data_IF_142815988519
#
_entry.id   IF_142815988519
#
_cell.length_a   1.000
_cell.length_b   1.000
_cell.length_c   1.000
_cell.angle_alpha   90.00
_cell.angle_beta   90.00
_cell.angle_gamma   90.00
#
_symmetry.space_group_name_H-M   'P 1'
#
loop_
_entity.id
_entity.type
_entity.pdbx_description
1 polymer ?
#
# COMPACT_ATOMS: atom_id res chain seq x y z
N UNK A 1 59.16 7.78 -15.80
CA UNK A 1 57.92 7.19 -16.30
C UNK A 1 56.99 8.76 -14.56
N UNK A 2 56.50 9.70 -15.12
CA UNK A 2 56.24 10.86 -14.81
C UNK A 2 54.47 11.15 -14.73
N UNK A 3 53.95 11.19 -13.58
CA UNK A 3 52.30 10.94 -13.54
C UNK A 3 51.75 11.90 -13.89
N UNK A 4 50.66 11.24 -14.92
CA UNK A 4 50.21 13.40 -15.18
C UNK A 4 48.38 13.27 -14.60
N UNK A 5 48.97 14.47 -14.09
CA UNK A 5 47.19 15.00 -13.02
C UNK A 5 46.31 15.70 -14.16
N UNK A 6 44.87 15.09 -13.91
CA UNK A 6 44.11 16.12 -14.83
C UNK A 6 43.43 16.67 -13.58
N UNK A 7 43.43 17.93 -13.60
CA UNK A 7 42.88 19.05 -12.82
C UNK A 7 41.40 18.96 -13.81
N UNK A 8 40.60 18.86 -12.69
CA UNK A 8 38.79 19.13 -12.86
C UNK A 8 38.44 20.35 -12.52
N UNK A 9 38.21 21.45 -13.00
CA UNK A 9 37.44 23.02 -13.00
C UNK A 9 36.19 22.39 -12.18
N UNK A 10 36.04 22.96 -11.41
CA UNK A 10 34.20 23.19 -10.51
C UNK A 10 33.54 23.97 -11.22
N UNK A 11 32.41 23.33 -12.20
CA UNK A 11 31.80 23.96 -12.70
C UNK A 11 30.25 24.60 -11.90
N UNK A 12 30.19 26.05 -11.28
CA UNK A 12 29.21 26.34 -10.20
C UNK A 12 28.07 26.35 -10.96
N UNK A 13 26.98 25.77 -11.23
CA UNK A 13 25.96 26.06 -11.27
C UNK A 13 24.53 27.08 -10.58
N UNK A 14 24.89 27.73 -10.91
CA UNK A 14 24.00 29.06 -10.59
C UNK A 14 22.29 28.12 -10.67
N UNK A 15 21.35 28.38 -8.98
CA UNK A 15 20.14 28.07 -8.95
C UNK A 15 19.43 29.53 -9.71
N UNK A 16 18.93 29.69 -10.87
CA UNK A 16 17.89 30.29 -11.47
C UNK A 16 16.53 29.55 -10.72
N UNK A 17 16.19 30.64 -9.94
CA UNK A 17 14.88 30.60 -9.19
C UNK A 17 13.82 31.20 -10.16
N UNK A 18 13.26 30.55 -11.16
CA UNK A 18 12.24 31.12 -11.91
C UNK A 18 10.92 30.19 -11.22
N UNK A 19 9.86 31.52 -10.67
CA UNK A 19 8.30 31.23 -9.76
C UNK A 19 8.01 31.60 -11.06
N UNK A 20 7.22 30.13 -11.83
CA UNK A 20 6.50 30.13 -12.88
C UNK A 20 5.40 29.26 -11.68
N UNK A 21 3.99 30.31 -10.93
CA UNK A 21 3.38 30.28 -10.48
C UNK A 21 1.91 28.99 -11.25
N UNK A 22 2.03 27.96 -11.61
CA UNK A 22 1.37 26.64 -11.51
C UNK A 22 0.58 27.03 -10.58
N UNK A 23 -0.38 27.18 -10.51
CA UNK A 23 -1.52 26.23 -9.82
C UNK A 23 -2.11 25.27 -9.86
N UNK A 24 -1.14 24.39 -9.14
CA UNK A 24 -1.46 23.15 -8.60
C UNK A 24 -2.80 23.45 -7.92
N UNK A 25 -3.58 22.83 -8.38
CA UNK A 25 -4.87 22.74 -7.91
C UNK A 25 -4.55 21.40 -7.04
N UNK A 26 -4.62 22.12 -5.86
CA UNK A 26 -4.79 20.83 -4.86
C UNK A 26 -5.79 20.55 -4.44
N UNK A 27 -6.78 19.94 -6.01
CA UNK A 27 -7.90 19.21 -5.10
C UNK A 27 -7.11 18.20 -4.23
N UNK A 28 -7.63 17.72 -3.32
CA UNK A 28 -7.75 16.73 -1.94
C UNK A 28 -7.90 15.75 -3.27
N UNK A 29 -6.81 14.61 -3.56
CA UNK A 29 -7.02 13.64 -4.17
C UNK A 29 -7.96 12.48 -3.20
N UNK A 30 -9.53 12.73 -3.23
CA UNK A 30 -10.53 12.05 -2.52
C UNK A 30 -10.57 11.41 -3.47
N UNK A 31 -9.76 9.91 -3.69
CA UNK A 31 -9.73 9.12 -4.43
C UNK A 31 -11.30 9.03 -3.70
N UNK A 32 -12.43 8.52 -4.11
CA UNK A 32 -13.66 8.04 -4.16
C UNK A 32 -13.88 6.89 -2.81
N UNK A 33 -14.21 7.08 -2.23
CA UNK A 33 -14.24 6.22 -1.00
C UNK A 33 -15.29 5.16 -1.60
N UNK A 34 -14.51 3.80 -2.04
CA UNK A 34 -15.12 2.74 -2.29
C UNK A 34 -16.35 2.38 -1.28
N UNK A 35 -17.58 1.93 -2.17
CA UNK A 35 -18.64 1.13 -1.29
C UNK A 35 -17.79 -0.01 -0.62
N UNK A 36 -17.73 0.07 0.56
CA UNK A 36 -17.53 -1.55 1.11
C UNK A 36 -17.58 -2.48 1.14
N UNK A 37 -17.31 -3.46 -0.20
CA UNK A 37 -17.77 -4.34 -0.15
C UNK A 37 -17.67 -5.67 0.41
N UNK A 38 -18.39 -6.84 0.23
CA UNK A 38 -18.88 -8.01 1.24
C UNK A 38 -16.92 -8.82 1.23
N UNK A 39 -17.04 -9.07 2.38
CA UNK A 39 -15.82 -10.21 2.41
C UNK A 39 -15.72 -11.04 1.44
N UNK A 40 -17.10 -11.61 0.78
CA UNK A 40 -16.72 -12.74 -0.36
C UNK A 40 -16.39 -11.90 -1.42
N UNK A 41 -16.73 -10.39 -2.21
CA UNK A 41 -16.03 -10.26 -2.98
C UNK A 41 -14.91 -9.74 -3.14
N UNK A 42 -14.43 -8.95 -1.63
CA UNK A 42 -13.11 -8.58 -1.28
C UNK A 42 -11.99 -9.98 -1.75
N UNK A 43 -12.61 -10.78 -1.27
CA UNK A 43 -11.84 -12.34 -1.45
C UNK A 43 -11.81 -13.00 -2.39
N UNK A 44 -12.94 -12.66 -3.46
CA UNK A 44 -12.63 -12.54 -4.49
C UNK A 44 -11.99 -12.02 -5.91
N UNK A 45 -12.17 -10.81 -5.49
CA UNK A 45 -11.29 -9.48 -6.04
C UNK A 45 -9.46 -10.24 -5.75
N UNK A 46 -9.16 -10.27 -4.61
CA UNK A 46 -8.04 -10.51 -4.01
C UNK A 46 -7.43 -11.98 -4.77
N UNK A 47 -8.18 -12.98 -4.85
CA UNK A 47 -7.59 -14.52 -5.37
C UNK A 47 -7.54 -14.80 -6.70
N UNK A 48 -7.93 -13.55 -7.44
CA UNK A 48 -7.77 -14.02 -8.91
C UNK A 48 -6.35 -14.14 -9.35
N UNK A 49 -5.37 -14.21 -8.66
CA UNK A 49 -4.01 -14.34 -8.90
C UNK A 49 -3.63 -15.63 -8.58
N UNK A 50 -4.15 -16.85 -7.85
CA UNK A 50 -3.83 -18.16 -8.19
C UNK A 50 -3.83 -18.91 -6.37
N UNK A 51 -4.34 -18.56 -5.47
CA UNK A 51 -3.80 -19.07 -4.41
C UNK A 51 -5.29 -18.99 -3.20
N UNK A 52 -6.25 -19.41 -4.13
CA UNK A 52 -7.62 -19.96 -3.53
C UNK A 52 -7.83 -20.24 -1.98
N UNK A 53 -7.38 -21.64 -1.83
CA UNK A 53 -7.65 -22.17 -0.62
C UNK A 53 -6.86 -21.57 0.71
N UNK A 54 -5.74 -20.93 1.12
CA UNK A 54 -5.38 -20.05 2.31
C UNK A 54 -6.25 -19.15 2.00
N UNK A 55 -7.15 -18.29 1.28
CA UNK A 55 -7.79 -17.45 1.04
C UNK A 55 -9.25 -17.80 1.56
N UNK A 56 -9.95 -18.83 1.25
CA UNK A 56 -10.60 -19.51 1.80
C UNK A 56 -10.78 -19.79 3.34
N UNK A 57 -9.60 -20.12 4.22
CA UNK A 57 -9.52 -20.06 5.40
C UNK A 57 -9.13 -19.16 6.11
N UNK A 58 -8.81 -17.73 5.70
CA UNK A 58 -8.65 -16.42 5.89
C UNK A 58 -10.07 -15.67 5.74
N UNK A 59 -10.69 -15.87 4.33
CA UNK A 59 -11.92 -15.35 4.79
C UNK A 59 -12.85 -15.83 6.05
N UNK A 60 -12.96 -17.22 6.30
CA UNK A 60 -13.83 -17.94 7.33
C UNK A 60 -13.41 -17.31 8.74
N UNK A 61 -12.00 -16.97 8.88
CA UNK A 61 -11.50 -16.24 10.02
C UNK A 61 -11.94 -15.08 10.05
N UNK A 62 -11.85 -14.11 9.38
CA UNK A 62 -12.53 -12.77 9.10
C UNK A 62 -14.11 -12.65 9.40
N UNK A 63 -14.82 -14.05 8.77
CA UNK A 63 -16.48 -13.99 9.52
C UNK A 63 -16.22 -14.24 10.71
N UNK A 64 -16.10 -15.21 11.49
CA UNK A 64 -16.45 -15.53 12.49
C UNK A 64 -15.69 -14.73 13.19
N UNK A 65 -14.91 -13.80 13.47
CA UNK A 65 -14.88 -12.95 14.58
C UNK A 65 -15.58 -11.48 14.09
N UNK A 66 -16.67 -11.62 12.98
CA UNK A 66 -17.06 -10.28 12.55
C UNK A 66 -16.47 -9.45 11.72
N UNK A 67 -14.87 -9.41 11.84
CA UNK A 67 -14.34 -8.24 10.80
C UNK A 67 -14.37 -8.14 9.26
N UNK A 68 -15.08 -6.78 9.54
CA UNK A 68 -15.08 -5.83 8.14
C UNK A 68 -14.81 -5.62 7.28
N UNK A 69 -14.31 -5.25 6.00
CA UNK A 69 -13.48 -5.20 4.90
C UNK A 69 -12.81 -3.68 5.42
N UNK A 70 -12.93 -2.83 6.00
CA UNK A 70 -13.24 -1.36 6.24
C UNK A 70 -12.12 -1.42 7.61
N UNK A 71 -12.58 -2.72 8.26
CA UNK A 71 -11.21 -2.44 9.38
C UNK A 71 -10.09 -3.37 9.29
N UNK A 72 -10.00 -4.14 8.29
CA UNK A 72 -8.65 -5.25 7.88
C UNK A 72 -7.52 -4.04 7.63
N UNK A 73 -8.26 -2.79 7.61
CA UNK A 73 -6.78 -1.83 7.31
C UNK A 73 -6.30 -1.67 8.84
N UNK A 74 -7.22 -1.16 9.19
CA UNK A 74 -6.74 -0.90 10.85
C UNK A 74 -6.06 -2.24 11.98
N UNK A 75 -6.27 -3.67 11.66
CA UNK A 75 -5.62 -4.67 12.32
C UNK A 75 -4.06 -4.46 12.82
N UNK A 76 -4.16 -4.47 14.30
CA UNK A 76 -2.44 -4.33 14.07
C UNK A 76 -1.59 -5.54 14.00
N UNK A 77 -0.42 -6.02 14.21
CA UNK A 77 0.20 -7.16 14.28
C UNK A 77 -0.48 -8.06 14.92
N UNK A 78 -0.59 -7.91 16.42
CA UNK A 78 -1.16 -8.35 17.70
C UNK A 78 -2.49 -9.52 17.23
N UNK A 79 -3.25 -8.37 16.60
CA UNK A 79 -4.78 -8.96 16.02
C UNK A 79 -4.36 -10.23 15.09
N UNK A 80 -3.79 -9.73 13.90
CA UNK A 80 -3.41 -10.62 12.69
C UNK A 80 -3.01 -11.77 13.48
N UNK A 81 -1.87 -12.00 14.94
CA UNK A 81 -1.49 -12.95 15.71
C UNK A 81 -2.19 -14.05 15.67
N UNK A 82 -3.08 -12.66 16.59
CA UNK A 82 -4.12 -13.96 17.18
C UNK A 82 -5.83 -14.65 16.02
N UNK A 83 -5.53 -13.86 15.18
CA UNK A 83 -6.20 -14.36 13.77
C UNK A 83 -5.40 -15.54 13.17
N UNK A 84 -4.24 -15.80 13.70
CA UNK A 84 -3.33 -16.66 12.95
C UNK A 84 -2.64 -16.52 11.68
N UNK A 85 -2.92 -15.32 11.15
CA UNK A 85 -2.77 -14.43 10.22
C UNK A 85 -1.27 -14.30 10.51
N UNK A 86 -0.38 -15.56 10.04
CA UNK A 86 1.39 -15.34 10.54
C UNK A 86 2.11 -15.14 9.62
N UNK A 87 1.86 -14.84 8.27
CA UNK A 87 3.02 -14.80 6.80
C UNK A 87 2.64 -13.22 6.74
N UNK A 88 3.77 -12.69 6.77
CA UNK A 88 3.88 -10.90 6.72
C UNK A 88 3.80 -10.32 5.28
N UNK A 89 3.77 -11.44 4.54
CA UNK A 89 3.15 -11.04 3.21
C UNK A 89 1.76 -11.11 3.31
N UNK A 90 1.18 -12.13 3.82
CA UNK A 90 -0.95 -11.61 4.03
C UNK A 90 -0.79 -10.04 4.87
N UNK A 91 -0.32 -10.59 6.17
CA UNK A 91 -0.30 -9.32 6.70
C UNK A 91 -0.32 -7.93 5.90
N UNK A 92 0.72 -7.53 4.86
CA UNK A 92 0.83 -6.79 3.77
C UNK A 92 -0.30 -6.22 2.83
N UNK A 93 -0.21 -7.72 2.21
CA UNK A 93 -1.50 -7.84 1.02
C UNK A 93 -3.06 -7.50 1.07
N UNK A 94 -3.43 -7.89 2.90
CA UNK A 94 -4.65 -7.38 3.57
C UNK A 94 -4.76 -6.00 3.83
N UNK A 95 -3.83 -5.66 4.32
CA UNK A 95 -3.90 -3.88 4.36
C UNK A 95 -3.83 -3.31 3.29
N UNK A 96 -2.94 -3.30 2.38
CA UNK A 96 -2.85 -2.47 1.58
C UNK A 96 -4.02 -2.81 0.42
N UNK A 97 -4.99 -4.05 0.34
CA UNK A 97 -6.02 -4.39 -0.59
C UNK A 97 -7.09 -3.15 0.53
N UNK A 98 -6.99 -3.42 1.41
CA UNK A 98 -8.57 -2.81 2.58
C UNK A 98 -8.27 -1.39 2.50
N UNK A 99 -7.08 -1.22 2.38
CA UNK A 99 -7.18 0.36 2.46
C UNK A 99 -7.48 1.39 1.83
N UNK A 100 -7.97 0.74 0.33
CA UNK A 100 -9.40 1.79 -0.61
C UNK A 100 -10.53 1.55 -0.09
N UNK A 101 -11.02 1.21 1.21
CA UNK A 101 -12.05 0.91 1.94
C UNK A 101 -12.71 1.82 2.76
N UNK A 102 -11.48 2.95 3.29
CA UNK A 102 -11.02 3.33 4.34
C UNK A 102 -11.53 4.84 4.39
#
# INVERSE_FOLDING_TARGET
MTPIFFTMTPQMISLAQNSNMVNTSNTPLFSPKLAVPSLNEFFTKLGANGNTEELVDFKNIFENERITVDQINDLTNAEFDQLGVNKIGWRKTFRAAAKRYK
#
